data_IF_347191503501
#
_entry.id   IF_347191503501
#
_cell.length_a   1.000
_cell.length_b   1.000
_cell.length_c   1.000
_cell.angle_alpha   90.00
_cell.angle_beta   90.00
_cell.angle_gamma   90.00
#
_symmetry.space_group_name_H-M   'P 1'
#
loop_
_entity.id
_entity.type
_entity.pdbx_description
1 polymer ?
#
# COMPACT_ATOMS: atom_id res chain seq x y z
N UNK A 1 -0.27 -16.76 -22.65
CA UNK A 1 -0.27 -17.75 -21.37
C UNK A 1 0.26 -16.78 -20.75
N UNK A 2 -0.35 -16.17 -19.56
CA UNK A 2 -0.04 -14.99 -18.99
C UNK A 2 0.94 -15.35 -18.19
N UNK A 3 2.67 -14.48 -18.06
CA UNK A 3 3.47 -15.02 -17.43
C UNK A 3 3.40 -13.94 -15.71
N UNK A 4 3.44 -12.87 -15.70
CA UNK A 4 2.93 -11.91 -14.19
C UNK A 4 2.13 -11.38 -14.12
N UNK A 5 1.29 -10.63 -13.73
CA UNK A 5 0.38 -10.07 -13.23
C UNK A 5 0.34 -9.05 -12.05
N UNK A 6 -0.28 -7.91 -12.20
CA UNK A 6 -0.54 -6.86 -11.17
C UNK A 6 -1.62 -5.60 -11.69
N UNK A 7 -2.23 -5.88 -10.21
CA UNK A 7 -3.21 -4.25 -10.21
C UNK A 7 -2.15 -3.18 -9.39
N UNK A 8 -2.57 -1.89 -9.95
CA UNK A 8 -1.37 -1.13 -8.68
C UNK A 8 -2.67 0.19 -8.64
N UNK A 9 -1.83 0.77 -7.23
CA UNK A 9 -2.36 2.42 -6.98
C UNK A 9 -1.53 3.21 -7.40
N UNK A 10 -1.40 4.41 -7.74
CA UNK A 10 -0.11 5.21 -8.38
C UNK A 10 -0.05 6.26 -7.90
N UNK A 11 0.88 6.83 -6.80
CA UNK A 11 0.77 8.16 -6.30
C UNK A 11 -0.32 8.82 -5.83
N UNK A 12 -0.77 7.64 -4.58
CA UNK A 12 -2.11 8.15 -3.86
C UNK A 12 -1.93 8.74 -3.22
N UNK A 13 -2.50 10.01 -2.57
CA UNK A 13 -1.98 10.96 -1.55
C UNK A 13 -3.27 11.16 -0.25
N UNK A 14 -2.52 10.72 0.99
CA UNK A 14 -3.18 10.60 1.93
C UNK A 14 -2.56 11.34 3.00
N UNK A 15 -3.59 12.61 3.55
CA UNK A 15 -3.11 13.31 4.56
C UNK A 15 -3.13 12.21 6.04
N UNK A 16 -2.13 12.11 7.13
CA UNK A 16 -2.29 10.80 7.93
C UNK A 16 -1.55 11.75 9.04
N UNK A 17 -1.66 11.15 10.22
CA UNK A 17 -1.07 11.73 11.70
C UNK A 17 0.51 10.63 11.81
N UNK A 18 1.06 9.92 11.02
CA UNK A 18 2.15 9.20 11.33
C UNK A 18 3.68 10.17 11.63
N UNK A 19 4.29 9.82 12.63
CA UNK A 19 5.00 9.79 12.96
C UNK A 19 6.12 10.22 14.43
N UNK A 20 7.64 10.79 14.67
CA UNK A 20 7.81 10.31 16.18
C UNK A 20 7.79 11.19 16.73
N UNK A 21 7.44 12.86 16.30
CA UNK A 21 7.13 14.06 16.65
C UNK A 21 6.54 14.35 16.90
N UNK A 22 5.99 14.87 18.44
CA UNK A 22 4.53 15.80 19.03
C UNK A 22 3.93 16.13 17.63
N UNK A 23 4.84 17.24 17.00
CA UNK A 23 3.96 18.33 16.21
C UNK A 23 3.34 17.34 14.98
N UNK A 24 4.26 16.17 14.28
CA UNK A 24 3.56 15.76 13.05
C UNK A 24 2.25 14.69 13.37
N UNK A 25 1.79 14.19 14.96
CA UNK A 25 1.10 13.41 15.10
C UNK A 25 -0.15 14.41 15.29
N UNK A 26 -0.17 15.58 15.92
CA UNK A 26 -0.95 17.02 15.85
C UNK A 26 -1.42 17.70 14.73
N UNK A 27 -0.49 17.79 13.95
CA UNK A 27 -0.81 18.99 12.68
C UNK A 27 -1.03 17.47 11.22
N UNK A 28 -0.42 16.34 11.63
CA UNK A 28 -0.47 15.46 10.41
C UNK A 28 0.79 15.86 9.26
N UNK A 29 0.97 15.04 8.28
CA UNK A 29 1.58 15.44 7.01
C UNK A 29 0.87 14.54 5.65
N UNK A 30 1.55 15.15 4.73
CA UNK A 30 1.11 13.93 3.21
C UNK A 30 1.84 13.08 3.07
N UNK A 31 1.49 12.12 2.95
CA UNK A 31 2.01 10.85 2.50
C UNK A 31 1.58 10.61 0.56
N UNK A 32 2.87 9.90 0.13
CA UNK A 32 2.61 9.67 -1.26
C UNK A 32 2.91 7.66 -1.20
N UNK A 33 1.53 6.91 -1.58
CA UNK A 33 1.09 5.65 -1.55
C UNK A 33 1.32 5.30 -2.33
N UNK A 34 2.29 4.28 -2.78
CA UNK A 34 2.43 3.32 -4.44
C UNK A 34 2.21 1.75 -4.17
N UNK A 35 1.39 1.00 -4.68
CA UNK A 35 1.20 -0.04 -4.31
C UNK A 35 0.63 -0.72 -5.38
N UNK A 36 2.18 -1.88 -5.11
CA UNK A 36 1.51 -3.28 -6.61
C UNK A 36 1.31 -4.11 -5.82
N UNK A 37 0.13 -4.94 -6.02
CA UNK A 37 0.06 -5.72 -6.06
C UNK A 37 -0.37 -7.13 -6.97
N UNK A 38 0.43 -8.57 -7.04
CA UNK A 38 0.30 -9.29 -7.75
C UNK A 38 -0.40 -10.92 -7.12
N UNK A 39 -1.46 -10.90 -7.99
CA UNK A 39 -2.23 -12.03 -8.23
C UNK A 39 -2.72 -12.93 -9.40
N UNK A 40 -2.90 -13.73 -9.60
CA UNK A 40 -3.51 -14.50 -10.96
C UNK A 40 -4.51 -13.72 -11.27
N UNK A 41 -5.01 -13.31 -12.18
CA UNK A 41 -6.35 -12.47 -13.32
C UNK A 41 -6.53 -13.26 -14.66
N UNK A 42 -5.90 -14.21 -15.33
CA UNK A 42 -6.02 -15.16 -15.90
C UNK A 42 -7.32 -15.21 -16.61
N UNK A 43 -8.24 -15.67 -15.22
CA UNK A 43 -9.35 -15.65 -15.47
C UNK A 43 -10.53 -14.93 -15.94
N UNK A 44 -10.19 -13.41 -15.71
CA UNK A 44 -10.54 -12.32 -15.52
C UNK A 44 -10.32 -11.54 -17.29
N UNK A 45 -9.12 -11.85 -17.08
CA UNK A 45 -8.63 -12.11 -18.55
C UNK A 45 -9.86 -12.52 -20.00
N UNK A 46 -9.91 -13.79 -20.02
CA UNK A 46 -10.71 -14.69 -20.58
C UNK A 46 -12.29 -14.24 -20.43
N UNK A 47 -12.43 -13.80 -19.27
CA UNK A 47 -14.01 -13.93 -19.18
C UNK A 47 -14.71 -12.91 -19.00
N UNK A 48 -14.01 -11.75 -18.73
CA UNK A 48 -14.55 -10.53 -18.31
C UNK A 48 -15.04 -10.27 -17.20
N UNK A 49 -15.31 -11.24 -16.38
CA UNK A 49 -16.08 -11.59 -15.09
C UNK A 49 -15.49 -10.94 -13.96
N UNK A 50 -15.81 -10.11 -13.28
CA UNK A 50 -15.86 -9.13 -11.99
C UNK A 50 -15.49 -10.17 -10.92
N UNK A 51 -16.18 -11.13 -11.07
CA UNK A 51 -16.14 -11.99 -9.53
C UNK A 51 -15.39 -13.05 -9.29
N UNK A 52 -14.76 -12.62 -7.99
CA UNK A 52 -13.41 -13.29 -7.28
C UNK A 52 -12.46 -12.19 -8.27
N UNK A 53 -12.24 -11.44 -8.71
CA UNK A 53 -11.01 -10.41 -8.86
C UNK A 53 -10.96 -9.21 -7.66
N UNK A 54 -9.38 -8.61 -7.50
CA UNK A 54 -9.63 -7.88 -6.64
C UNK A 54 -9.51 -6.53 -7.45
N UNK A 55 -10.19 -5.93 -6.63
CA UNK A 55 -10.49 -4.13 -7.25
C UNK A 55 -9.83 -3.33 -6.50
N UNK A 56 -9.17 -2.29 -7.33
CA UNK A 56 -8.31 -0.99 -7.04
C UNK A 56 -9.29 0.04 -6.04
N UNK A 57 -10.16 0.09 -6.42
CA UNK A 57 -11.27 0.30 -4.96
C UNK A 57 -11.41 0.17 -3.86
N UNK A 58 -11.35 -1.63 -3.85
CA UNK A 58 -11.14 -2.10 -2.58
C UNK A 58 -10.09 -1.89 -1.64
N UNK A 59 -9.13 -1.73 -2.58
CA UNK A 59 -7.99 -1.81 -2.22
C UNK A 59 -6.75 -0.42 -1.63
N UNK A 60 -7.77 0.91 -2.36
CA UNK A 60 -7.31 2.28 -2.05
C UNK A 60 -8.23 2.58 -0.86
N UNK A 61 -9.30 1.72 -0.48
CA UNK A 61 -9.92 1.85 1.08
C UNK A 61 -9.42 1.34 1.88
N UNK A 62 -8.88 0.06 1.73
CA UNK A 62 -8.21 -0.54 3.09
C UNK A 62 -6.82 -0.10 3.12
N UNK A 63 -6.05 0.49 2.30
CA UNK A 63 -5.29 1.09 2.41
C UNK A 63 -5.37 2.32 3.16
N UNK A 64 -6.13 3.52 2.64
CA UNK A 64 -6.81 4.59 2.89
C UNK A 64 -6.83 4.15 4.99
N UNK A 65 -7.53 3.21 5.31
CA UNK A 65 -8.14 2.51 6.59
C UNK A 65 -6.83 2.49 7.39
N UNK A 66 -5.95 1.90 7.04
CA UNK A 66 -4.63 1.47 7.53
C UNK A 66 -3.91 3.27 7.69
N UNK A 67 -4.17 3.86 6.92
CA UNK A 67 -3.15 5.28 7.01
C UNK A 67 -4.21 6.41 7.68
N UNK A 68 -5.10 5.86 8.39
CA UNK A 68 -5.80 6.86 8.86
C UNK A 68 -5.33 6.27 10.73
N UNK A 69 -4.90 5.56 11.02
CA UNK A 69 -4.66 4.56 12.30
C UNK A 69 -2.78 5.23 13.03
N UNK A 70 -2.67 6.36 13.45
CA UNK A 70 -1.69 7.43 13.84
C UNK A 70 -0.62 5.96 14.00
N UNK A 71 0.77 6.43 13.88
CA UNK A 71 1.55 5.04 13.82
C UNK A 71 3.20 6.13 13.92
N UNK A 72 4.16 5.65 14.56
CA UNK A 72 5.23 6.32 14.61
C UNK A 72 6.25 6.05 13.67
N UNK A 73 6.64 4.73 13.05
CA UNK A 73 7.24 4.23 11.69
C UNK A 73 6.25 4.13 10.55
N UNK A 74 6.56 4.28 9.71
CA UNK A 74 6.14 3.69 8.04
C UNK A 74 6.32 2.44 7.86
N UNK A 75 7.71 1.72 8.38
CA UNK A 75 7.62 0.61 8.51
C UNK A 75 6.75 -0.31 8.78
N UNK A 76 6.20 0.04 10.33
CA UNK A 76 4.86 -0.27 10.77
C UNK A 76 3.61 0.15 9.81
N UNK A 77 3.05 1.06 9.32
CA UNK A 77 2.16 1.41 8.07
C UNK A 77 2.32 0.76 7.54
N UNK A 78 3.52 -0.14 6.86
CA UNK A 78 3.75 -0.68 4.81
C UNK A 78 3.38 -1.99 6.15
N UNK A 79 3.74 -2.83 7.11
CA UNK A 79 3.80 -3.94 7.58
C UNK A 79 2.29 -3.90 7.69
N UNK A 80 1.36 -3.68 8.36
CA UNK A 80 0.05 -3.53 8.37
C UNK A 80 -0.70 -3.61 7.15
N UNK A 81 -0.49 -2.68 6.16
CA UNK A 81 -1.32 -2.97 5.10
C UNK A 81 -0.70 -4.09 4.36
N UNK A 82 0.48 -4.86 3.97
CA UNK A 82 0.38 -5.78 3.45
C UNK A 82 -0.31 -6.77 4.10
N UNK A 83 0.36 -7.17 6.00
CA UNK A 83 -0.77 -8.22 6.53
C UNK A 83 -2.52 -8.30 5.96
N UNK A 84 -2.77 -7.09 6.51
CA UNK A 84 -4.37 -6.48 5.74
C UNK A 84 -4.48 -7.42 4.42
N UNK A 85 -3.86 -7.08 3.38
CA UNK A 85 -4.15 -6.99 2.14
C UNK A 85 -4.08 -8.46 1.92
N UNK A 86 -2.74 -9.57 2.92
CA UNK A 86 -3.02 -10.92 2.86
C UNK A 86 -4.06 -11.45 3.22
N UNK A 87 -4.77 -11.02 4.47
CA UNK A 87 -5.61 -11.52 5.23
C UNK A 87 -7.14 -11.59 4.20
N UNK A 88 -7.42 -10.57 3.94
CA UNK A 88 -8.40 -10.23 2.83
C UNK A 88 -8.66 -10.84 1.45
N UNK A 89 -7.47 -10.91 1.10
CA UNK A 89 -7.20 -11.64 0.05
C UNK A 89 -6.26 -12.63 0.34
N UNK A 90 -6.65 -14.08 0.13
CA UNK A 90 -5.34 -14.76 0.18
C UNK A 90 -4.97 -15.14 -1.21
N UNK A 91 -5.89 -15.18 -2.69
CA UNK A 91 -5.26 -15.19 -3.67
C UNK A 91 -4.20 -14.59 -4.16
N UNK A 92 -3.70 -12.92 -3.17
CA UNK A 92 -2.66 -12.33 -3.80
C UNK A 92 -0.92 -12.91 -3.61
N UNK A 93 -0.35 -12.79 -4.22
CA UNK A 93 1.13 -13.84 -3.97
C UNK A 93 2.18 -12.56 -3.71
N UNK A 94 2.09 -11.45 -3.71
CA UNK A 94 3.21 -10.20 -3.82
C UNK A 94 2.49 -9.30 -3.87
N UNK A 95 3.01 -8.18 -2.49
CA UNK A 95 3.25 -6.92 -2.73
C UNK A 95 4.17 -6.11 -2.63
N UNK A 96 4.23 -5.21 -3.48
CA UNK A 96 5.20 -3.77 -3.59
C UNK A 96 4.65 -2.83 -3.19
N UNK A 97 4.98 -2.58 -2.11
CA UNK A 97 4.59 -0.90 -1.17
C UNK A 97 5.41 0.19 -0.72
N UNK A 98 5.60 1.09 -1.28
CA UNK A 98 6.03 1.85 -0.96
C UNK A 98 5.28 3.25 -0.08
N UNK A 99 5.77 3.94 0.59
CA UNK A 99 5.19 4.75 1.19
C UNK A 99 6.10 6.37 1.31
N UNK A 100 6.10 7.53 0.80
CA UNK A 100 6.93 8.38 0.97
C UNK A 100 5.99 9.71 1.58
N UNK A 101 6.85 9.78 2.59
CA UNK A 101 6.20 10.94 3.39
C UNK A 101 7.08 12.29 2.65
N UNK A 102 6.09 13.28 2.12
CA UNK A 102 6.39 14.41 0.86
C UNK A 102 7.19 15.48 2.14
N UNK A 103 6.96 16.12 3.32
CA UNK A 103 7.41 16.61 3.81
C UNK A 103 8.25 16.28 5.40
N UNK A 104 9.36 15.62 4.77
CA UNK A 104 10.12 14.83 6.34
C UNK A 104 10.86 15.88 7.08
N UNK A 105 10.47 16.41 8.34
CA UNK A 105 11.34 17.53 9.18
C UNK A 105 12.60 17.24 9.23
N UNK A 106 13.47 17.47 8.30
CA UNK A 106 14.83 17.42 7.88
C UNK A 106 15.28 18.10 7.49
N UNK A 107 14.27 19.31 6.66
CA UNK A 107 14.59 20.49 6.16
C UNK A 107 15.78 20.51 4.98
N UNK A 108 15.31 19.34 3.98
CA UNK A 108 16.35 19.24 2.96
C UNK A 108 14.49 19.33 1.63
N UNK A 109 15.58 19.92 0.31
CA UNK A 109 14.81 20.52 -0.81
C UNK A 109 14.94 18.74 -1.28
N UNK A 110 13.85 18.29 -1.22
CA UNK A 110 13.53 17.09 -1.96
C UNK A 110 11.72 16.86 -2.22
N UNK A 111 11.91 15.93 -3.13
CA UNK A 111 10.59 14.93 -3.48
C UNK A 111 9.87 14.28 -2.21
N UNK A 112 10.60 13.89 -0.80
CA UNK A 112 10.46 13.49 -0.09
C UNK A 112 11.43 12.15 0.38
N UNK A 113 10.69 11.42 1.41
CA UNK A 113 11.57 10.46 2.20
C UNK A 113 10.60 9.08 2.50
N UNK A 114 11.25 7.91 2.34
CA UNK A 114 9.91 7.21 2.71
C UNK A 114 10.31 5.54 2.75
N UNK A 115 9.47 4.41 2.99
CA UNK A 115 9.90 2.75 3.14
C UNK A 115 9.82 2.56 1.76
N UNK A 116 10.62 1.54 1.09
CA UNK A 116 9.88 0.86 0.21
C UNK A 116 10.25 -0.49 0.72
N UNK A 117 8.79 -1.48 0.05
CA UNK A 117 9.13 -3.24 0.80
C UNK A 117 8.36 -4.17 -0.32
N UNK A 118 8.65 -4.85 -0.49
CA UNK A 118 8.39 -6.32 -1.12
C UNK A 118 8.22 -7.56 0.11
N UNK A 119 6.76 -8.01 -0.23
CA UNK A 119 6.32 -8.92 0.72
C UNK A 119 5.62 -10.32 -0.09
N UNK A 120 5.86 -11.04 0.48
CA UNK A 120 5.61 -12.47 -0.24
C UNK A 120 4.20 -13.61 0.51
N UNK A 121 3.24 -13.93 -0.06
CA UNK A 121 2.33 -14.64 0.53
C UNK A 121 2.76 -16.09 0.72
N UNK A 122 3.70 -16.54 1.68
CA UNK A 122 3.59 -17.98 2.46
C UNK A 122 2.38 -19.13 2.08
N UNK A 123 1.56 -18.41 2.00
CA UNK A 123 0.24 -19.12 1.63
C UNK A 123 -0.01 -19.53 -0.43
N UNK A 124 0.68 -19.18 -0.52
CA UNK A 124 0.96 -18.72 -2.13
C UNK A 124 2.01 -19.84 -2.27
N UNK A 125 2.72 -20.22 -1.97
CA UNK A 125 3.90 -20.67 -2.30
C UNK A 125 3.56 -22.29 -2.87
#
# INVERSE_FOLDING_TARGET
MLFRSKIYLKNVRFHAYHGVLPQETQVGNDYVVNLDVSYDFSRAMETDELAGTLNYAELYELVKQEMEIPSKLLEHVAGRIGKRLFAEYPTIQKIQLAITKVNPPFGADCDGAGVEVVLTNDKTL
#
